data_IF_283941641595
#
_entry.id   IF_283941641595
#
_cell.length_a   1.000
_cell.length_b   1.000
_cell.length_c   1.000
_cell.angle_alpha   90.00
_cell.angle_beta   90.00
_cell.angle_gamma   90.00
#
_symmetry.space_group_name_H-M   'P 1'
#
loop_
_entity.id
_entity.type
_entity.pdbx_description
1 polymer ?
#
# COMPACT_ATOMS: atom_id res chain seq x y z
N UNK A 1 11.74 -11.66 -6.23
CA UNK A 1 11.33 -10.23 -6.19
C UNK A 1 12.00 -9.36 -7.21
N UNK A 2 11.00 -8.58 -7.94
CA UNK A 2 11.49 -8.06 -9.17
C UNK A 2 11.77 -7.20 -8.35
N UNK A 3 13.42 -6.11 -8.30
CA UNK A 3 13.97 -5.07 -7.60
C UNK A 3 13.60 -3.74 -7.18
N UNK A 4 12.74 -4.07 -8.91
CA UNK A 4 12.81 -2.53 -9.33
C UNK A 4 11.11 -1.74 -8.81
N UNK A 5 10.28 -3.20 -8.22
CA UNK A 5 8.77 -2.67 -8.03
C UNK A 5 9.16 -2.61 -5.98
N UNK A 6 9.33 -1.55 -5.55
CA UNK A 6 9.21 -1.55 -4.11
C UNK A 6 8.78 -0.41 -3.71
N UNK A 7 7.39 0.12 -4.14
CA UNK A 7 7.21 1.60 -3.82
C UNK A 7 5.82 1.30 -4.15
N UNK A 8 4.71 1.85 -3.58
CA UNK A 8 3.42 1.90 -4.22
C UNK A 8 2.36 3.40 -3.55
N UNK A 9 1.83 3.84 -3.92
CA UNK A 9 1.05 4.68 -3.23
C UNK A 9 -0.46 4.88 -3.65
N UNK A 10 -1.15 5.19 -2.77
CA UNK A 10 -2.87 5.00 -3.46
C UNK A 10 -3.10 6.44 -2.50
N UNK A 11 -3.85 7.12 -3.79
CA UNK A 11 -4.28 8.16 -3.60
C UNK A 11 -6.11 8.20 -2.89
N UNK A 12 -6.42 8.83 -2.14
CA UNK A 12 -7.69 9.21 -1.37
C UNK A 12 -8.73 10.24 -1.96
N UNK A 13 -9.72 10.36 -1.71
CA UNK A 13 -10.42 11.66 -2.54
C UNK A 13 -10.41 12.77 -1.56
N UNK A 14 -10.12 12.37 -0.72
CA UNK A 14 -9.86 13.66 0.61
C UNK A 14 -8.41 14.06 0.68
N UNK A 15 -8.16 13.42 -1.16
CA UNK A 15 -6.35 14.39 -1.08
C UNK A 15 -5.42 13.61 -0.10
N UNK A 16 -5.58 13.17 0.79
CA UNK A 16 -4.40 12.14 2.02
C UNK A 16 -4.08 10.85 0.69
N UNK A 17 -3.44 10.29 1.27
CA UNK A 17 -2.37 9.19 0.27
C UNK A 17 -1.70 8.19 1.47
N UNK A 18 -1.40 7.11 1.02
CA UNK A 18 -1.17 5.94 1.72
C UNK A 18 0.34 5.65 0.68
N UNK A 19 1.24 5.76 1.30
CA UNK A 19 2.33 5.17 0.97
C UNK A 19 3.36 3.45 1.18
N UNK A 20 3.24 2.82 0.47
CA UNK A 20 4.09 1.38 0.55
C UNK A 20 5.86 1.59 0.50
N UNK A 21 6.21 0.95 1.12
CA UNK A 21 7.64 0.60 0.46
C UNK A 21 8.01 -1.18 0.98
N UNK A 22 8.78 -1.53 -0.03
CA UNK A 22 9.21 -3.40 0.35
C UNK A 22 10.65 -3.31 -0.90
N UNK A 23 11.34 -2.95 0.08
CA UNK A 23 12.99 -3.41 -0.28
C UNK A 23 13.91 -4.39 0.08
N UNK A 24 13.16 -4.57 1.22
CA UNK A 24 13.64 -5.87 2.23
C UNK A 24 12.78 -6.37 2.84
N UNK A 25 13.24 -7.68 3.43
CA UNK A 25 12.32 -8.43 4.66
C UNK A 25 12.35 -7.22 5.82
N UNK A 26 13.65 -6.41 6.37
CA UNK A 26 13.42 -5.31 7.08
C UNK A 26 13.05 -4.05 7.41
N UNK A 27 12.89 -3.86 5.42
CA UNK A 27 12.54 -2.18 5.36
C UNK A 27 10.96 -2.36 4.71
N UNK A 28 10.00 -2.59 5.68
CA UNK A 28 8.67 -2.85 5.22
C UNK A 28 7.63 -1.77 5.67
N UNK A 29 7.13 -0.80 5.23
CA UNK A 29 6.39 -0.20 5.98
C UNK A 29 4.98 0.45 4.97
N UNK A 30 4.16 0.92 5.72
CA UNK A 30 2.99 1.29 5.05
C UNK A 30 2.72 2.78 6.08
N UNK A 31 2.93 4.17 5.48
CA UNK A 31 3.12 5.48 6.14
C UNK A 31 1.63 6.21 5.60
N UNK A 32 0.74 6.54 6.03
CA UNK A 32 -0.67 7.78 5.83
C UNK A 32 -0.04 8.93 5.49
N UNK A 33 -0.32 9.84 4.76
CA UNK A 33 0.08 11.21 4.38
C UNK A 33 0.68 12.35 5.65
N UNK A 34 -0.57 12.22 6.66
CA UNK A 34 -1.11 13.44 7.43
C UNK A 34 -2.14 12.38 8.12
N UNK A 35 -2.30 12.42 9.88
CA UNK A 35 -2.89 11.81 10.67
C UNK A 35 -4.01 12.45 10.67
N UNK A 36 -5.45 12.15 11.32
CA UNK A 36 -6.64 12.29 11.25
C UNK A 36 -7.15 11.95 9.65
N UNK A 37 -6.58 11.56 8.72
CA UNK A 37 -7.49 11.44 7.40
C UNK A 37 -7.73 10.08 7.39
N UNK A 38 -8.31 9.94 6.07
CA UNK A 38 -8.79 8.79 6.12
C UNK A 38 -7.72 7.66 5.31
N UNK A 39 -6.02 8.25 4.59
CA UNK A 39 -5.08 7.41 4.81
C UNK A 39 -4.61 6.89 5.96
N UNK A 40 -4.76 7.63 7.58
CA UNK A 40 -4.59 7.44 8.68
C UNK A 40 -5.13 6.21 9.12
N UNK A 41 -6.56 6.76 9.05
CA UNK A 41 -7.36 5.36 9.36
C UNK A 41 -6.98 4.31 9.10
N UNK A 42 -7.03 3.95 7.76
CA UNK A 42 -6.81 2.75 6.87
C UNK A 42 -5.60 1.92 7.43
N UNK A 43 -4.26 2.87 7.51
CA UNK A 43 -3.02 2.73 7.91
C UNK A 43 -2.75 1.99 8.94
N UNK A 44 -3.73 2.32 9.86
CA UNK A 44 -4.08 1.79 11.20
C UNK A 44 -4.75 0.66 11.56
N UNK A 45 -5.32 0.47 10.79
CA UNK A 45 -6.27 -1.06 10.23
C UNK A 45 -5.86 -2.11 9.37
N UNK A 46 -4.09 -1.77 9.07
CA UNK A 46 -3.65 -2.84 7.94
C UNK A 46 -2.84 -3.67 9.06
N UNK A 47 -3.04 -4.83 9.28
CA UNK A 47 -2.04 -5.92 9.35
C UNK A 47 -0.77 -6.18 9.28
N UNK A 48 -1.10 -6.58 7.53
CA UNK A 48 -0.42 -6.68 6.55
C UNK A 48 -0.44 -6.19 5.15
N UNK A 49 0.42 -5.98 4.31
CA UNK A 49 0.53 -5.84 3.14
C UNK A 49 1.59 -6.35 1.87
N UNK A 50 1.66 -7.22 0.97
CA UNK A 50 2.25 -7.46 -0.04
C UNK A 50 2.12 -6.77 -0.89
N UNK A 51 3.22 -6.15 -1.63
CA UNK A 51 3.47 -5.06 -2.78
C UNK A 51 4.70 -6.04 -3.59
N UNK A 52 4.11 -6.80 -5.10
CA UNK A 52 5.35 -6.69 -6.03
C UNK A 52 5.09 -5.89 -7.24
N UNK A 53 5.58 -6.79 -8.62
CA UNK A 53 5.04 -5.50 -10.00
C UNK A 53 4.20 -5.88 -10.51
N UNK A 54 2.93 -6.79 -9.95
CA UNK A 54 1.55 -7.00 -10.03
C UNK A 54 0.64 -6.48 -9.72
N UNK A 55 0.69 -6.08 -8.27
CA UNK A 55 -0.31 -6.23 -7.30
C UNK A 55 0.27 -5.30 -5.57
N UNK A 56 -0.47 -4.50 -5.29
CA UNK A 56 -0.66 -4.43 -4.07
C UNK A 56 -1.99 -5.06 -3.38
N UNK A 57 -1.59 -5.77 -2.22
CA UNK A 57 -2.45 -6.41 -1.40
C UNK A 57 -2.67 -6.22 0.12
N UNK A 58 -3.56 -5.52 0.43
CA UNK A 58 -3.79 -5.15 2.00
C UNK A 58 -4.67 -6.21 2.63
N UNK A 59 -3.76 -6.60 3.38
CA UNK A 59 -4.83 -7.64 4.99
C UNK A 59 -5.11 -6.65 6.21
N UNK A 60 -6.27 -6.25 6.39
CA UNK A 60 -6.69 -5.55 8.16
C UNK A 60 -6.79 -6.53 9.10
N UNK A 61 -6.60 -5.58 10.12
CA UNK A 61 -6.69 -6.38 11.35
C UNK A 61 -8.48 -7.04 11.53
N UNK A 62 -9.62 -6.80 10.67
CA UNK A 62 -11.04 -7.13 10.79
C UNK A 62 -10.92 -8.48 9.94
N UNK A 63 -9.80 -9.04 9.34
CA UNK A 63 -9.60 -10.11 8.53
C UNK A 63 -10.55 -9.98 7.03
N UNK A 64 -10.61 -8.74 6.71
CA UNK A 64 -10.70 -8.36 5.04
C UNK A 64 -9.61 -8.21 4.47
N UNK A 65 -9.70 -7.90 3.13
CA UNK A 65 -8.48 -7.26 2.30
C UNK A 65 -9.48 -6.76 1.33
N UNK A 66 -8.35 -5.96 0.55
CA UNK A 66 -8.37 -5.04 -0.58
C UNK A 66 -7.06 -5.39 -1.78
N UNK A 67 -7.33 -5.97 -2.75
CA UNK A 67 -6.01 -5.78 -3.64
C UNK A 67 -6.30 -4.85 -5.01
N UNK A 68 -5.28 -4.25 -5.01
CA UNK A 68 -5.27 -3.33 -6.53
C UNK A 68 -4.20 -3.83 -7.53
N UNK A 69 -4.56 -3.83 -8.54
CA UNK A 69 -3.69 -4.45 -9.95
C UNK A 69 -3.31 -3.38 -10.59
N UNK A 70 -1.62 -3.55 -10.69
CA UNK A 70 -1.24 -2.51 -11.87
C UNK A 70 -1.59 -2.84 -12.93
N UNK A 71 -2.31 -2.16 -13.62
CA UNK A 71 -2.35 -2.58 -15.36
C UNK A 71 -0.79 -1.95 -16.25
N UNK A 72 -0.28 -2.69 -16.92
CA UNK A 72 0.84 -2.50 -17.85
C UNK A 72 0.15 -1.00 -18.62
N UNK A 73 0.79 0.00 -18.76
CA UNK A 73 0.71 1.11 -19.46
C UNK A 73 0.66 0.06 -20.83
N UNK A 74 -0.64 0.50 -21.48
CA UNK A 74 0.02 -0.07 -23.22
C UNK A 74 1.03 0.83 -23.57
N UNK A 75 2.15 0.53 -23.75
CA UNK A 75 3.55 1.27 -25.00
C UNK A 75 2.81 1.49 -25.89
#
# INVERSE_FOLDING_TARGET
MNAAFNRATLEFTDGSYLQFEHTSRSNRWARASADATVADGICRSIHQFRLNAKHLQLFFEDGSNAEFFSTPASA
#
